data_IF_469920093530
#
_entry.id   IF_469920093530
#
_cell.length_a   1.000
_cell.length_b   1.000
_cell.length_c   1.000
_cell.angle_alpha   90.00
_cell.angle_beta   90.00
_cell.angle_gamma   90.00
#
_symmetry.space_group_name_H-M   'P 1'
#
loop_
_entity.id
_entity.type
_entity.pdbx_description
1 polymer ?
#
# COMPACT_ATOMS: atom_id res chain seq x y z
N UNK A 1 -16.86 -4.86 24.38
CA UNK A 1 -15.26 -4.20 23.41
C UNK A 1 -14.28 -4.85 24.15
N UNK A 2 -13.49 -5.40 23.47
CA UNK A 2 -12.14 -5.63 23.29
C UNK A 2 -11.54 -4.68 22.67
N UNK A 3 -10.91 -3.88 23.68
CA UNK A 3 -9.95 -2.60 22.93
C UNK A 3 -8.76 -4.28 22.53
N UNK A 4 -8.39 -4.13 21.06
CA UNK A 4 -7.32 -4.28 20.75
C UNK A 4 -6.42 -3.20 21.19
N UNK A 5 -5.36 -3.27 21.70
CA UNK A 5 -4.22 -2.85 21.76
C UNK A 5 -3.38 -3.18 20.98
N UNK A 6 -3.30 -2.61 19.52
CA UNK A 6 -1.78 -2.40 18.84
C UNK A 6 -0.52 -1.78 19.74
N UNK A 7 -0.26 -3.07 20.22
CA UNK A 7 1.12 -2.26 20.49
C UNK A 7 1.90 -1.42 19.23
N UNK A 8 2.47 -0.58 19.45
CA UNK A 8 3.08 0.20 18.97
C UNK A 8 4.67 -0.62 18.80
N UNK A 9 4.71 -1.11 18.04
CA UNK A 9 6.00 -1.99 17.34
C UNK A 9 7.08 -1.00 16.75
N UNK A 10 7.25 -0.26 17.29
CA UNK A 10 8.46 0.54 16.66
C UNK A 10 9.63 -0.51 17.30
N UNK A 11 9.46 -1.35 16.37
CA UNK A 11 10.79 -2.76 16.55
C UNK A 11 11.95 -1.45 15.67
N UNK A 12 13.24 -1.77 16.41
CA UNK A 12 14.09 -1.11 15.72
C UNK A 12 14.89 -2.00 14.67
N UNK A 13 14.39 -3.42 14.17
CA UNK A 13 14.52 -3.59 13.29
C UNK A 13 13.74 -3.39 11.61
N UNK A 14 12.68 -2.06 11.93
CA UNK A 14 12.37 -1.37 10.95
C UNK A 14 13.22 -0.33 9.82
N UNK A 15 14.57 -0.52 10.22
CA UNK A 15 15.55 0.16 9.47
C UNK A 15 16.24 -1.12 8.44
N UNK A 16 15.70 -2.09 7.72
CA UNK A 16 15.97 -3.07 6.68
C UNK A 16 15.21 -2.30 5.50
N UNK A 17 14.21 -1.67 5.55
CA UNK A 17 13.84 -1.43 4.35
C UNK A 17 13.58 0.16 4.22
N UNK A 18 15.03 0.96 3.76
CA UNK A 18 15.24 2.08 3.06
C UNK A 18 14.09 2.53 2.52
N UNK A 19 14.96 3.95 1.96
CA UNK A 19 14.22 4.84 0.84
C UNK A 19 14.67 3.87 -0.53
N UNK A 20 13.40 3.23 -1.22
CA UNK A 20 13.23 2.50 -2.39
C UNK A 20 14.15 3.14 -3.30
N UNK A 21 15.04 2.55 -3.82
CA UNK A 21 16.46 2.82 -5.16
C UNK A 21 15.68 2.50 -6.56
N UNK A 22 15.68 2.93 -6.66
CA UNK A 22 14.88 2.98 -8.56
C UNK A 22 15.49 2.15 -9.17
N UNK A 23 16.91 2.27 -9.55
CA UNK A 23 17.77 1.51 -10.72
C UNK A 23 18.00 0.48 -9.65
N UNK A 24 18.32 0.18 -8.35
CA UNK A 24 18.41 -0.85 -7.65
C UNK A 24 17.43 -1.93 -7.53
N UNK A 25 16.08 -1.62 -7.73
CA UNK A 25 15.04 -2.08 -7.52
C UNK A 25 14.76 -2.97 -8.73
N UNK A 26 14.77 -1.79 -10.03
CA UNK A 26 14.42 -2.48 -11.04
C UNK A 26 15.71 -3.77 -11.95
N UNK A 27 16.47 -3.23 -11.74
CA UNK A 27 18.10 -4.28 -11.60
C UNK A 27 18.21 -5.88 -10.81
N UNK A 28 17.44 -5.32 -9.81
CA UNK A 28 17.40 -6.62 -9.10
C UNK A 28 16.38 -7.45 -9.14
N UNK A 29 15.20 -6.97 -9.59
CA UNK A 29 13.60 -7.22 -9.81
C UNK A 29 13.37 -8.07 -11.41
N UNK A 30 14.69 -7.67 -11.87
CA UNK A 30 14.60 -7.79 -13.68
C UNK A 30 15.41 -9.33 -14.02
N UNK A 31 16.43 -9.57 -13.06
CA UNK A 31 17.94 -10.34 -12.80
C UNK A 31 17.07 -11.80 -12.57
N UNK A 32 16.76 -12.50 -13.58
CA UNK A 32 16.82 -13.93 -13.33
C UNK A 32 17.37 -14.74 -12.52
N UNK A 33 18.71 -14.19 -11.92
CA UNK A 33 20.04 -15.26 -11.14
C UNK A 33 19.93 -13.91 -9.74
N UNK A 34 19.03 -13.15 -9.85
CA UNK A 34 18.70 -12.74 -8.47
C UNK A 34 17.80 -12.87 -7.18
N UNK A 35 18.58 -12.99 -6.08
CA UNK A 35 17.66 -13.57 -4.88
C UNK A 35 15.89 -12.50 -4.91
N UNK A 36 16.34 -11.74 -5.68
CA UNK A 36 14.53 -10.83 -5.58
C UNK A 36 14.09 -10.77 -6.77
N UNK A 37 14.22 -11.72 -7.89
CA UNK A 37 13.83 -11.76 -9.12
C UNK A 37 12.39 -12.05 -8.81
N UNK A 38 11.50 -10.68 -9.15
CA UNK A 38 10.18 -10.34 -9.03
C UNK A 38 9.20 -11.87 -9.44
N UNK A 39 9.39 -12.65 -10.79
CA UNK A 39 8.40 -13.61 -10.79
C UNK A 39 8.71 -14.75 -9.41
N UNK A 40 9.94 -15.05 -9.12
CA UNK A 40 9.88 -16.17 -7.93
C UNK A 40 9.55 -15.13 -6.22
N UNK A 41 9.55 -14.10 -6.14
CA UNK A 41 9.18 -13.55 -5.02
C UNK A 41 7.79 -13.38 -5.05
N UNK A 42 6.67 -13.23 -5.97
CA UNK A 42 5.93 -12.95 -6.65
C UNK A 42 4.89 -14.70 -6.61
N UNK A 43 5.86 -15.56 -6.62
CA UNK A 43 5.43 -17.17 -6.73
C UNK A 43 5.09 -17.30 -5.25
N UNK A 44 6.24 -17.18 -3.95
CA UNK A 44 6.30 -17.37 -3.02
C UNK A 44 5.44 -16.40 -2.14
N UNK A 45 5.08 -15.30 -2.62
CA UNK A 45 4.12 -14.15 -1.83
C UNK A 45 2.53 -14.97 -2.01
N UNK A 46 2.34 -15.26 -3.27
CA UNK A 46 1.12 -16.03 -4.10
C UNK A 46 0.83 -17.29 -2.95
N UNK A 47 1.58 -17.54 -2.65
CA UNK A 47 1.70 -19.28 -1.79
C UNK A 47 1.51 -19.19 -0.87
N UNK A 48 1.64 -17.96 0.11
CA UNK A 48 1.42 -17.70 1.28
C UNK A 48 2.66 -17.62 2.19
N UNK A 49 3.91 -18.24 1.42
CA UNK A 49 4.71 -18.21 2.46
C UNK A 49 5.80 -16.90 3.67
N UNK A 50 5.42 -17.37 4.79
CA UNK A 50 5.50 -16.77 5.95
C UNK A 50 6.77 -16.22 6.27
N UNK A 51 7.94 -17.14 5.65
CA UNK A 51 9.36 -16.66 6.12
C UNK A 51 10.18 -15.45 4.96
N UNK A 52 8.66 -15.09 4.27
CA UNK A 52 9.31 -13.71 3.34
C UNK A 52 9.93 -12.77 4.68
N UNK A 53 11.05 -12.05 4.17
CA UNK A 53 11.91 -11.43 5.08
C UNK A 53 11.69 -9.53 4.57
N UNK A 54 11.53 -8.61 5.76
CA UNK A 54 11.61 -7.50 5.54
C UNK A 54 12.16 -7.12 3.88
N UNK A 55 13.27 -7.80 3.44
CA UNK A 55 13.77 -6.84 2.47
C UNK A 55 12.97 -8.25 1.18
N UNK A 56 12.46 -8.80 0.92
CA UNK A 56 12.10 -9.83 0.16
C UNK A 56 10.26 -8.57 -0.26
N UNK A 57 9.36 -8.55 0.71
CA UNK A 57 8.70 -7.63 0.82
C UNK A 57 9.27 -5.91 -0.04
N UNK A 58 9.97 -5.28 0.49
CA UNK A 58 10.78 -3.92 0.07
C UNK A 58 10.40 -4.44 -2.03
N UNK A 59 11.34 -5.39 -2.11
CA UNK A 59 11.66 -5.40 -3.59
C UNK A 59 10.41 -5.95 -4.43
N UNK A 60 9.39 -6.80 -3.11
CA UNK A 60 8.11 -7.14 -3.88
C UNK A 60 7.33 -6.28 -3.97
N UNK A 61 6.90 -4.90 -3.13
CA UNK A 61 6.17 -3.77 -3.14
C UNK A 61 6.90 -3.24 -4.11
N UNK A 62 7.73 -2.33 -4.40
CA UNK A 62 8.50 -1.32 -5.36
C UNK A 62 8.59 -1.91 -6.52
N UNK A 63 8.64 -3.04 -6.83
CA UNK A 63 9.02 -4.09 -7.93
C UNK A 63 8.25 -4.21 -8.84
N UNK A 64 6.98 -4.21 -8.30
CA UNK A 64 5.73 -3.98 -9.12
C UNK A 64 5.54 -3.01 -9.77
N UNK A 65 6.12 -1.55 -9.64
CA UNK A 65 5.49 -0.33 -10.62
C UNK A 65 6.47 -0.99 -11.97
N UNK A 66 7.15 -1.47 -11.90
CA UNK A 66 7.82 -1.90 -13.25
C UNK A 66 7.30 -3.04 -13.73
N UNK A 67 5.79 -3.52 -13.31
CA UNK A 67 5.32 -4.46 -14.09
C UNK A 67 3.93 -4.12 -14.83
N UNK A 68 4.17 -4.71 -16.31
CA UNK A 68 2.91 -3.94 -17.00
C UNK A 68 1.00 -3.90 -16.39
N UNK A 69 1.23 -4.82 -15.31
CA UNK A 69 -0.43 -4.95 -14.55
C UNK A 69 -0.16 -3.56 -13.82
N UNK A 70 0.92 -3.02 -13.28
CA UNK A 70 0.74 -1.69 -12.64
C UNK A 70 0.47 -0.66 -13.63
N UNK A 71 -1.17 0.03 -12.49
CA UNK A 71 -1.72 1.07 -13.20
C UNK A 71 -2.65 1.57 -12.53
N UNK A 72 -1.56 2.64 -11.48
CA UNK A 72 -2.02 3.18 -10.69
C UNK A 72 -3.39 4.23 -10.75
N UNK A 73 -3.79 4.49 -11.85
CA UNK A 73 -4.22 5.71 -12.00
C UNK A 73 -5.82 4.77 -12.61
N UNK A 74 -5.83 3.19 -12.73
CA UNK A 74 -6.99 2.82 -13.19
C UNK A 74 -7.72 2.48 -12.22
N UNK A 75 -9.16 2.54 -12.05
CA UNK A 75 -10.45 2.39 -11.60
C UNK A 75 -10.08 0.68 -11.03
N UNK A 76 -9.94 0.14 -10.08
CA UNK A 76 -10.48 -1.53 -10.11
C UNK A 76 -11.71 -1.80 -9.34
N UNK A 77 -12.83 -1.86 -10.09
CA UNK A 77 -14.42 -2.49 -10.36
C UNK A 77 -14.32 -3.30 -8.78
N UNK A 78 -13.47 -4.30 -9.11
CA UNK A 78 -13.73 -5.56 -7.72
C UNK A 78 -13.65 -4.76 -6.97
N UNK A 79 -12.68 -3.88 -6.54
CA UNK A 79 -12.43 -3.43 -5.20
C UNK A 79 -14.08 -2.76 -4.67
N UNK A 80 -14.20 -1.83 -5.72
CA UNK A 80 -15.44 -0.62 -4.90
C UNK A 80 -17.05 -1.76 -4.75
N UNK A 81 -16.67 -3.27 -5.47
CA UNK A 81 -17.22 -4.06 -5.09
C UNK A 81 -17.51 -4.75 -3.54
N UNK A 82 -16.35 -5.03 -3.87
CA UNK A 82 -15.51 -5.47 -2.06
C UNK A 82 -15.84 -4.94 -1.20
N UNK A 83 -15.78 -3.32 -1.32
CA UNK A 83 -15.90 -2.36 -0.51
C UNK A 83 -17.76 -1.96 -0.05
N UNK A 84 -18.03 -2.48 -1.60
CA UNK A 84 -20.31 -2.55 -1.09
C UNK A 84 -20.39 -3.46 -0.05
N UNK A 85 -19.97 -4.88 -0.49
CA UNK A 85 -20.16 -5.54 0.22
C UNK A 85 -20.36 -5.52 1.38
N UNK A 86 -18.60 -5.12 1.91
CA UNK A 86 -18.53 -4.99 3.31
C UNK A 86 -19.38 -3.88 4.28
N UNK A 87 -19.50 -3.07 3.45
CA UNK A 87 -20.33 -1.85 3.86
C UNK A 87 -21.98 -2.00 4.42
N UNK A 88 -22.31 -3.21 3.55
CA UNK A 88 -23.58 -3.85 4.09
C UNK A 88 -23.50 -5.34 5.21
N UNK A 89 -22.50 -5.53 5.52
CA UNK A 89 -22.61 -6.71 6.57
C UNK A 89 -22.67 -6.32 7.73
N UNK A 90 -23.23 -7.17 8.66
CA UNK A 90 -23.43 -6.17 10.45
C UNK A 90 -22.12 -7.62 10.52
N UNK A 91 -21.38 -7.28 11.33
CA UNK A 91 -20.54 -7.70 12.05
C UNK A 91 -20.58 -8.74 13.00
N UNK A 92 -21.55 -8.78 13.40
CA UNK A 92 -21.86 -9.88 14.84
C UNK A 92 -22.81 -11.03 14.07
N UNK A 93 -23.69 -11.06 12.92
CA UNK A 93 -24.17 -11.77 12.02
C UNK A 93 -23.82 -11.92 10.52
N UNK A 94 -22.25 -11.88 10.12
CA UNK A 94 -22.24 -11.73 8.91
C UNK A 94 -22.71 -13.19 8.30
N UNK A 95 -23.28 -12.71 6.78
CA UNK A 95 -23.73 -13.63 5.93
C UNK A 95 -22.68 -14.66 4.98
N UNK A 96 -22.88 -15.94 5.00
CA UNK A 96 -22.10 -16.82 4.57
C UNK A 96 -21.70 -16.34 3.13
N UNK A 97 -22.91 -16.54 2.54
CA UNK A 97 -22.72 -16.24 0.71
C UNK A 97 -21.97 -14.70 0.52
N UNK A 98 -22.74 -13.56 1.33
CA UNK A 98 -21.73 -12.43 1.02
C UNK A 98 -20.34 -12.28 1.31
N UNK A 99 -19.34 -13.28 2.69
CA UNK A 99 -18.27 -13.25 2.67
C UNK A 99 -17.60 -14.59 1.71
N UNK A 100 -17.88 -15.08 1.19
CA UNK A 100 -17.40 -15.76 0.23
C UNK A 100 -17.38 -15.06 -1.39
N UNK A 101 -18.32 -14.53 -0.94
CA UNK A 101 -18.43 -13.03 -2.34
C UNK A 101 -17.22 -12.19 -1.87
N UNK A 102 -16.94 -11.98 -1.22
CA UNK A 102 -15.91 -10.91 -0.52
C UNK A 102 -14.80 -11.52 -1.21
N UNK A 103 -14.46 -12.78 -0.81
CA UNK A 103 -13.11 -13.23 -0.95
C UNK A 103 -12.84 -13.27 -2.49
N UNK A 104 -14.07 -13.91 -3.50
CA UNK A 104 -13.87 -13.48 -4.68
C UNK A 104 -13.44 -12.58 -5.36
N UNK A 105 -14.27 -10.97 -4.71
CA UNK A 105 -14.38 -10.07 -5.77
C UNK A 105 -12.61 -9.67 -5.01
N UNK A 106 -11.99 -9.93 -3.40
CA UNK A 106 -10.97 -9.46 -3.34
C UNK A 106 -9.59 -10.42 -3.82
N UNK A 107 -9.77 -11.48 -4.51
CA UNK A 107 -8.70 -11.62 -5.47
C UNK A 107 -8.73 -11.52 -6.84
N UNK A 108 -9.94 -10.94 -6.91
CA UNK A 108 -9.90 -10.20 -8.35
C UNK A 108 -9.07 -9.00 -8.24
N UNK A 109 -9.51 -8.37 -7.24
CA UNK A 109 -9.16 -6.70 -6.97
C UNK A 109 -7.82 -7.05 -6.77
N UNK A 110 -7.45 -7.95 -5.90
CA UNK A 110 -5.55 -8.34 -5.85
C UNK A 110 -5.14 -8.37 -6.98
N UNK A 111 -5.40 -8.84 -8.16
CA UNK A 111 -4.61 -8.93 -9.69
C UNK A 111 -4.40 -7.35 -10.12
N UNK A 112 -5.50 -5.94 -9.72
CA UNK A 112 -4.86 -5.09 -10.06
C UNK A 112 -3.72 -4.09 -8.77
N UNK A 113 -4.21 -4.54 -7.43
CA UNK A 113 -3.13 -4.45 -6.63
C UNK A 113 -2.87 -4.97 -5.48
N UNK A 114 -1.58 -5.83 -5.75
CA UNK A 114 -1.71 -7.09 -4.76
C UNK A 114 -0.80 -7.00 -3.18
N UNK A 115 -0.68 -5.06 -3.17
CA UNK A 115 -0.25 -4.87 -2.16
C UNK A 115 -1.17 -3.55 -1.78
N UNK A 116 -2.05 -3.61 -1.80
CA UNK A 116 -3.65 -3.14 -0.93
C UNK A 116 -3.70 -3.46 0.37
N UNK A 117 -3.42 -2.16 1.84
CA UNK A 117 -3.36 -2.91 2.92
C UNK A 117 -4.81 -2.74 2.91
N UNK A 118 -6.07 -2.48 2.37
CA UNK A 118 -7.50 -2.48 2.52
C UNK A 118 -7.96 -3.28 1.78
N UNK A 119 -7.46 -4.05 0.94
CA UNK A 119 -8.06 -5.27 0.07
C UNK A 119 -7.69 -6.24 0.96
N UNK A 120 -6.06 -6.56 1.88
CA UNK A 120 -5.17 -7.29 1.99
C UNK A 120 -6.10 -7.66 3.69
N UNK A 121 -6.94 -6.29 3.91
CA UNK A 121 -7.34 -6.17 5.67
C UNK A 121 -8.64 -7.09 4.96
N UNK A 122 -9.64 -6.47 4.12
CA UNK A 122 -10.77 -7.40 4.05
C UNK A 122 -10.59 -8.61 3.60
N UNK A 123 -9.59 -9.01 3.21
CA UNK A 123 -9.80 -10.90 3.30
C UNK A 123 -9.34 -11.47 4.55
N UNK A 124 -8.35 -10.68 5.31
CA UNK A 124 -8.14 -11.44 6.90
C UNK A 124 -9.53 -11.24 7.39
N UNK A 125 -10.54 -10.19 7.03
CA UNK A 125 -11.83 -9.99 7.91
C UNK A 125 -12.82 -11.24 7.32
N UNK A 126 -13.15 -11.34 6.02
CA UNK A 126 -13.99 -12.11 5.42
C UNK A 126 -13.19 -13.54 5.95
N UNK A 127 -12.02 -14.09 5.88
CA UNK A 127 -11.83 -15.61 5.94
C UNK A 127 -12.22 -15.68 7.83
N UNK A 128 -11.35 -14.38 8.77
CA UNK A 128 -11.73 -14.83 9.98
C UNK A 128 -13.45 -15.23 10.53
N UNK A 129 -14.28 -14.29 9.87
CA UNK A 129 -15.72 -14.35 10.11
C UNK A 129 -16.00 -15.48 9.24
N UNK A 130 -15.51 -15.90 8.21
CA UNK A 130 -15.53 -17.76 7.74
C UNK A 130 -15.52 -18.90 8.40
N UNK A 131 -14.43 -18.70 9.46
CA UNK A 131 -13.95 -19.07 10.73
C UNK A 131 -12.43 -20.16 10.43
N UNK A 132 -11.93 -19.60 9.06
CA UNK A 132 -10.52 -19.88 8.52
C UNK A 132 -9.67 -19.29 9.36
N UNK A 133 -9.08 -19.89 10.14
CA UNK A 133 -7.81 -19.04 11.14
C UNK A 133 -7.00 -18.50 10.31
N UNK A 134 -6.52 -19.64 10.05
CA UNK A 134 -4.95 -20.28 9.01
C UNK A 134 -4.98 -18.78 7.70
N UNK A 135 -6.03 -18.65 6.93
CA UNK A 135 -6.16 -17.96 5.99
C UNK A 135 -6.20 -16.22 6.59
N UNK A 136 -6.94 -16.24 7.64
CA UNK A 136 -6.89 -14.94 8.41
C UNK A 136 -5.63 -14.51 8.78
N UNK A 137 -4.92 -15.35 9.70
CA UNK A 137 -3.47 -14.88 9.92
C UNK A 137 -2.83 -15.04 8.51
N UNK A 138 -2.59 -15.29 7.46
CA UNK A 138 -1.93 -14.77 6.36
C UNK A 138 -2.08 -13.90 5.73
N UNK A 139 -3.10 -13.85 5.57
CA UNK A 139 -3.79 -12.13 4.86
C UNK A 139 -3.34 -10.92 6.03
N UNK A 140 -3.60 -11.11 7.13
CA UNK A 140 -3.09 -10.12 8.21
C UNK A 140 -1.46 -10.07 7.68
N UNK A 141 -0.48 -11.27 7.98
CA UNK A 141 0.91 -10.84 7.67
C UNK A 141 1.38 -10.08 6.84
N UNK A 142 0.45 -10.86 4.86
CA UNK A 142 0.99 -9.97 4.07
C UNK A 142 0.46 -8.34 4.44
N UNK A 143 -0.68 -8.19 4.64
CA UNK A 143 -0.73 -6.77 4.92
C UNK A 143 0.04 -5.64 6.05
N UNK A 144 0.85 -6.55 7.11
CA UNK A 144 1.67 -6.03 7.91
C UNK A 144 2.93 -5.95 7.32
N UNK A 145 3.35 -7.11 6.46
CA UNK A 145 4.53 -6.87 5.55
C UNK A 145 4.50 -5.70 4.31
N UNK A 146 3.60 -5.42 4.00
CA UNK A 146 3.73 -4.11 3.45
C UNK A 146 3.32 -3.20 4.16
N UNK A 147 2.66 -3.09 5.11
CA UNK A 147 2.89 -1.66 6.12
C UNK A 147 4.02 -1.30 6.38
N UNK A 148 4.65 -2.09 7.10
CA UNK A 148 5.89 -2.28 7.62
C UNK A 148 7.23 -1.53 6.42
N UNK A 149 6.81 -2.45 5.04
CA UNK A 149 7.73 -1.41 3.85
C UNK A 149 7.68 -0.63 4.02
N UNK A 150 6.12 0.01 3.71
CA UNK A 150 6.26 1.76 3.47
C UNK A 150 6.12 2.39 5.01
N UNK A 151 6.10 2.31 5.46
CA UNK A 151 6.65 2.35 7.08
C UNK A 151 8.24 2.48 7.36
N UNK A 152 8.85 1.73 6.83
CA UNK A 152 10.30 1.19 6.47
C UNK A 152 10.77 2.53 5.91
N UNK A 153 10.26 2.81 4.56
CA UNK A 153 10.73 3.79 2.90
C UNK A 153 10.97 4.77 3.92
N UNK A 154 10.23 5.57 5.01
CA UNK A 154 10.67 6.67 5.37
C UNK A 154 10.07 7.43 6.99
N UNK A 155 10.37 8.09 7.60
CA UNK A 155 9.47 7.88 8.75
C UNK A 155 8.31 9.24 8.79
N UNK A 156 8.07 9.95 7.71
CA UNK A 156 7.13 10.33 6.71
C UNK A 156 6.76 12.15 7.87
N UNK A 157 8.18 12.50 8.48
CA UNK A 157 7.95 13.33 9.41
C UNK A 157 8.18 14.92 8.87
N UNK A 158 8.99 14.33 7.48
CA UNK A 158 9.52 15.64 6.77
C UNK A 158 8.94 15.81 5.17
N UNK A 159 9.37 16.57 4.27
CA UNK A 159 9.12 16.34 2.75
C UNK A 159 10.28 15.53 2.06
N UNK A 160 11.31 15.88 2.90
CA UNK A 160 12.78 15.20 2.50
C UNK A 160 12.65 13.54 3.06
N UNK A 161 12.01 13.01 4.08
CA UNK A 161 11.77 12.00 4.68
C UNK A 161 10.38 11.19 3.93
N UNK A 162 9.77 11.73 2.91
CA UNK A 162 8.52 10.65 3.13
C UNK A 162 8.27 9.53 3.19
N UNK A 163 6.91 8.84 3.52
CA UNK A 163 6.36 7.78 3.19
C UNK A 163 6.35 7.14 2.02
N UNK A 164 6.99 6.51 1.32
CA UNK A 164 7.15 5.69 -0.19
C UNK A 164 5.80 4.88 -0.44
N UNK A 165 5.05 5.35 -1.45
CA UNK A 165 3.46 4.46 -1.99
C UNK A 165 3.14 4.56 -3.16
N UNK A 166 3.23 3.24 -3.87
CA UNK A 166 2.36 2.49 -4.85
C UNK A 166 1.08 3.40 -5.49
N UNK A 167 -0.10 3.43 -4.75
CA UNK A 167 -1.02 3.68 -5.14
C UNK A 167 -1.50 5.01 -4.05
N UNK A 168 -2.72 5.73 -4.50
CA UNK A 168 -3.03 7.04 -3.67
C UNK A 168 -3.76 6.56 -1.96
N UNK A 169 -4.67 5.27 -2.44
CA UNK A 169 -4.48 5.00 -0.95
C UNK A 169 -4.16 4.46 -0.01
N UNK A 170 -2.97 3.83 -0.64
CA UNK A 170 -1.97 3.26 0.37
C UNK A 170 -1.74 4.25 1.47
N UNK A 171 -1.22 5.21 1.36
CA UNK A 171 -0.87 6.22 2.24
C UNK A 171 -2.28 6.36 3.27
N UNK A 172 -3.57 6.37 2.83
CA UNK A 172 -4.66 7.05 3.89
C UNK A 172 -4.50 5.20 4.74
N UNK A 173 -4.48 4.47 3.88
CA UNK A 173 -4.53 2.88 4.77
C UNK A 173 -3.77 2.57 5.50
N UNK A 174 -2.53 3.34 5.33
CA UNK A 174 -1.25 2.88 6.82
C UNK A 174 -1.88 3.78 7.94
N UNK A 175 -1.91 5.36 7.65
CA UNK A 175 -2.53 5.66 8.68
C UNK A 175 -4.01 5.02 9.58
N UNK A 176 -5.04 4.45 8.55
CA UNK A 176 -5.99 3.75 9.05
C UNK A 176 -5.61 2.83 9.71
N UNK A 177 -4.95 1.82 9.54
CA UNK A 177 -4.11 0.43 10.28
C UNK A 177 -3.13 0.83 11.54
N UNK A 178 -2.71 1.90 11.64
CA UNK A 178 -2.03 2.83 13.01
C UNK A 178 -3.03 3.57 13.75
N UNK A 179 -4.65 3.13 13.44
CA UNK A 179 -5.93 3.44 14.29
C UNK A 179 -5.66 5.52 14.09
N UNK A 180 -5.08 6.22 13.07
CA UNK A 180 -5.19 7.54 13.27
C UNK A 180 -6.04 7.65 12.32
N UNK A 181 -6.65 8.94 12.53
CA UNK A 181 -8.49 9.27 12.09
C UNK A 181 -7.20 11.11 10.91
N UNK A 182 -7.30 11.15 9.85
CA UNK A 182 -7.17 11.89 8.37
C UNK A 182 -7.63 12.70 8.13
N UNK A 183 -7.50 14.42 7.85
CA UNK A 183 -8.34 14.99 7.34
C UNK A 183 -7.94 14.62 5.40
N UNK A 184 -8.04 15.73 4.51
CA UNK A 184 -8.02 15.96 3.44
C UNK A 184 -6.39 16.26 3.38
N UNK A 185 -5.73 15.35 2.16
CA UNK A 185 -4.12 15.94 1.96
C UNK A 185 -4.24 17.00 1.31
N UNK A 186 -2.74 17.73 0.80
CA UNK A 186 -2.63 18.77 0.14
C UNK A 186 -1.19 17.95 0.13
N UNK A 187 -0.82 18.56 -1.63
CA UNK A 187 0.01 18.49 -2.35
C UNK A 187 1.25 19.76 -1.59
N UNK A 188 2.75 19.48 -1.48
CA UNK A 188 3.27 20.21 -0.50
C UNK A 188 5.10 20.43 -1.86
N UNK A 189 4.77 19.08 -2.28
CA UNK A 189 5.70 19.53 -3.15
C UNK A 189 5.39 18.82 -4.62
N UNK A 190 6.16 18.10 -5.74
CA UNK A 190 6.10 18.16 -6.64
C UNK A 190 4.98 16.89 -6.90
N UNK A 191 5.99 15.54 -6.11
CA UNK A 191 5.24 14.32 -6.01
C UNK A 191 4.62 13.80 -4.41
N UNK A 192 5.38 14.75 -3.36
CA UNK A 192 5.12 14.74 -2.13
C UNK A 192 3.76 15.52 -1.62
N UNK A 193 2.90 14.48 -0.73
CA UNK A 193 1.92 14.86 -0.20
C UNK A 193 1.81 14.97 1.00
N UNK A 194 1.30 16.29 1.95
CA UNK A 194 0.68 15.84 3.41
C UNK A 194 -0.61 15.69 3.77
N UNK A 195 -0.36 14.95 4.68
CA UNK A 195 -1.92 13.65 5.19
C UNK A 195 -1.95 14.40 6.55
N UNK A 196 -2.64 15.92 7.00
CA UNK A 196 -3.57 16.23 8.00
C UNK A 196 -3.82 15.26 8.93
N UNK A 197 -3.40 15.09 10.16
CA UNK A 197 -3.97 14.06 11.22
C UNK A 197 -4.95 15.21 12.17
N UNK A 198 -6.54 14.38 12.12
CA UNK A 198 -7.60 15.00 12.74
C UNK A 198 -7.04 15.31 14.58
N UNK A 199 -6.06 14.59 15.09
CA UNK A 199 -5.46 14.42 16.10
C UNK A 199 -3.99 14.26 16.15
N UNK A 200 -3.10 15.33 17.04
CA UNK A 200 -1.84 15.09 16.81
C UNK A 200 -1.50 14.09 17.30
N UNK A 201 -0.85 13.23 16.49
CA UNK A 201 0.40 12.11 17.39
C UNK A 201 1.55 12.21 17.89
N UNK A 202 1.71 11.25 19.13
CA UNK A 202 3.06 11.69 19.69
C UNK A 202 4.44 10.86 18.72
N UNK A 203 5.00 11.08 18.63
CA UNK A 203 6.11 10.42 18.46
C UNK A 203 7.39 10.92 18.87
N UNK A 204 8.27 9.95 19.62
CA UNK A 204 9.41 10.37 20.27
C UNK A 204 9.22 11.55 21.20
N UNK A 205 8.12 11.94 21.86
CA UNK A 205 7.87 12.84 22.21
C UNK A 205 7.58 14.12 21.69
N UNK A 206 7.53 13.86 20.37
CA UNK A 206 6.98 15.54 19.47
C UNK A 206 5.33 15.56 19.29
N UNK A 207 5.12 16.26 18.99
CA UNK A 207 3.87 15.96 18.62
C UNK A 207 3.82 16.32 17.05
N UNK A 208 3.22 15.73 16.37
CA UNK A 208 2.84 15.18 14.40
C UNK A 208 1.62 15.87 14.41
N UNK A 209 1.95 16.53 13.49
CA UNK A 209 -0.16 17.10 13.04
C UNK A 209 -0.08 16.63 11.44
N UNK A 210 0.54 15.67 10.83
CA UNK A 210 0.34 14.98 9.95
C UNK A 210 1.55 14.11 8.91
N UNK A 211 1.30 13.16 8.09
CA UNK A 211 2.89 12.42 7.94
C UNK A 211 2.62 12.86 6.12
N UNK A 212 4.11 12.69 5.63
CA UNK A 212 4.46 13.21 4.24
C UNK A 212 4.66 11.86 3.49
N UNK A 213 4.06 11.93 2.43
CA UNK A 213 3.74 10.87 1.42
C UNK A 213 4.40 11.15 0.42
N UNK A 214 5.34 10.09 -0.48
CA UNK A 214 5.34 10.40 -1.61
C UNK A 214 5.05 9.51 -2.91
N UNK A 215 4.43 10.16 -3.76
CA UNK A 215 3.60 9.45 -5.03
C UNK A 215 4.35 9.41 -6.33
N UNK A 216 5.76 9.56 -6.54
CA UNK A 216 6.40 9.95 -7.35
C UNK A 216 5.97 8.50 -8.13
N UNK A 217 5.80 7.23 -7.59
CA UNK A 217 5.76 5.94 -8.61
C UNK A 217 4.17 5.83 -9.08
N UNK A 218 3.15 6.71 -8.14
CA UNK A 218 1.65 6.76 -8.91
C UNK A 218 2.11 7.65 -10.39
N UNK A 219 2.83 8.82 -10.55
CA UNK A 219 3.10 9.38 -11.61
C UNK A 219 3.60 9.06 -12.57
N UNK A 220 4.88 7.62 -12.55
CA UNK A 220 5.17 7.35 -13.20
C UNK A 220 4.82 6.09 -14.42
N UNK A 221 3.87 5.61 -14.09
CA UNK A 221 2.60 4.68 -14.73
C UNK A 221 1.55 5.83 -15.28
N UNK A 222 1.57 6.23 -16.72
CA UNK A 222 0.62 7.10 -17.47
C UNK A 222 -0.38 6.41 -17.95
N UNK A 223 -1.52 6.58 -18.05
CA UNK A 223 -2.46 6.43 -18.99
C UNK A 223 -1.99 5.72 -20.32
N UNK A 224 -2.55 5.13 -21.33
CA UNK A 224 -1.94 4.76 -22.71
C UNK A 224 -2.03 6.53 -23.36
N UNK A 225 -1.15 6.32 -24.07
CA UNK A 225 -1.26 7.11 -25.15
C UNK A 225 -0.30 9.08 -24.55
N UNK A 226 0.42 8.59 -22.95
CA UNK A 226 1.08 9.54 -22.48
C UNK A 226 1.96 9.16 -22.81
N UNK A 227 3.09 10.45 -23.29
CA UNK A 227 4.46 10.20 -23.25
C UNK A 227 4.78 11.30 -21.85
N UNK A 228 5.94 10.25 -20.80
CA UNK A 228 6.88 10.70 -20.01
C UNK A 228 7.55 11.65 -20.35
N UNK A 229 7.24 12.87 -20.22
CA UNK A 229 8.62 13.87 -19.90
C UNK A 229 8.83 14.06 -18.45
N UNK A 230 9.81 14.31 -18.07
CA UNK A 230 10.34 14.34 -16.52
C UNK A 230 10.12 16.17 -16.20
N UNK A 231 10.07 16.37 -16.92
CA UNK A 231 10.25 18.13 -16.98
C UNK A 231 8.33 18.66 -16.72
N UNK A 232 7.50 17.79 -17.00
CA UNK A 232 6.08 18.51 -16.38
C UNK A 232 5.60 18.00 -15.66
N UNK A 233 5.03 19.03 -14.83
CA UNK A 233 4.22 19.46 -13.61
C UNK A 233 2.71 19.30 -13.99
N UNK A 234 2.45 18.65 -14.67
CA UNK A 234 0.72 18.81 -14.95
C UNK A 234 -0.44 17.70 -14.42
N UNK A 235 0.44 17.39 -14.05
CA UNK A 235 -0.40 15.58 -13.73
C UNK A 235 -1.34 15.73 -12.12
N UNK A 236 -1.00 16.58 -11.41
CA UNK A 236 -1.81 16.65 -10.15
C UNK A 236 -3.13 17.36 -10.20
N UNK A 237 -3.26 17.93 -11.07
CA UNK A 237 -4.55 18.82 -11.25
C UNK A 237 -5.92 18.25 -12.27
N UNK A 238 -5.77 17.37 -14.01
CA UNK A 238 -6.36 17.12 -14.56
C UNK A 238 -5.69 18.30 -15.64
N UNK A 239 -4.85 19.49 -15.29
CA UNK A 239 -3.86 20.40 -15.96
C UNK A 239 -3.19 19.73 -17.28
N UNK A 240 -3.57 20.21 -18.07
CA UNK A 240 -3.17 20.32 -19.71
C UNK A 240 -1.03 20.41 -18.99
N UNK A 241 -0.37 19.52 -19.72
CA UNK A 241 0.88 19.97 -19.38
C UNK A 241 1.05 21.14 -20.69
N UNK A 242 1.74 21.74 -20.00
CA UNK A 242 2.83 23.27 -20.14
C UNK A 242 4.28 22.85 -20.13
N UNK A 243 4.28 22.96 -22.25
CA UNK A 243 5.73 22.80 -22.62
C UNK A 243 5.89 24.04 -21.95
N UNK A 244 7.41 23.68 -21.23
CA UNK A 244 8.55 24.61 -21.36
C UNK A 244 9.16 24.42 -22.81
N UNK A 245 9.49 25.91 -23.22
CA UNK A 245 10.46 26.10 -24.33
C UNK A 245 11.66 26.54 -23.83
#
# INVERSE_FOLDING_TARGET
MKRLLLLSLLDPALAAAGVPDEDMILDRTMDAQSAFYYPALMMRYNAGDETLPAEDYHFLNYGYAYRDEYKPLAVNPDLDKMLMLASGIDPDTPDRVTLETMVSEGNAALKRDPFSPKILNLMSFAYGALGDKEQEEAWSDRMNGVIRTILGSGDGCTQKTPRHVLMFDHALDVLAAEGLSFGKARIVSRTVEFVPLVVPYVVEGKKRKGFYFDFSRVYWNKPEGYTYQRDRTWQFNNLKPRTYK
#
